data_IF_717723706437
#
_entry.id   IF_717723706437
#
_cell.length_a   1.000
_cell.length_b   1.000
_cell.length_c   1.000
_cell.angle_alpha   90.00
_cell.angle_beta   90.00
_cell.angle_gamma   90.00
#
_symmetry.space_group_name_H-M   'P 1'
#
loop_
_entity.id
_entity.type
_entity.pdbx_description
1 polymer ?
#
# COMPACT_ATOMS: atom_id res chain seq x y z
N UNK A 1 -32.83 -33.55 -64.71
CA UNK A 1 -31.29 -33.98 -64.01
C UNK A 1 -29.75 -33.11 -64.29
N UNK A 2 -29.86 -32.19 -65.11
CA UNK A 2 -28.77 -31.32 -65.24
C UNK A 2 -28.77 -30.17 -64.46
N UNK A 3 -29.81 -29.51 -63.72
CA UNK A 3 -29.60 -28.60 -62.66
C UNK A 3 -29.64 -29.20 -61.53
N UNK A 4 -29.48 -30.72 -60.86
CA UNK A 4 -30.07 -30.93 -59.66
C UNK A 4 -28.36 -31.16 -59.80
N UNK A 5 -27.51 -32.19 -60.49
CA UNK A 5 -26.19 -32.21 -60.62
C UNK A 5 -25.34 -30.79 -60.14
N UNK A 6 -25.35 -29.80 -61.05
CA UNK A 6 -25.33 -28.44 -60.80
C UNK A 6 -25.37 -27.60 -59.10
N UNK A 7 -26.33 -28.31 -59.21
CA UNK A 7 -26.52 -27.31 -57.34
C UNK A 7 -25.93 -28.14 -56.57
N UNK A 8 -25.75 -30.02 -56.42
CA UNK A 8 -24.77 -30.45 -55.82
C UNK A 8 -23.75 -30.34 -55.96
N UNK A 9 -23.20 -30.05 -57.05
CA UNK A 9 -21.67 -30.03 -57.52
C UNK A 9 -21.45 -28.45 -56.85
N UNK A 10 -22.31 -27.48 -56.62
CA UNK A 10 -22.54 -26.14 -55.88
C UNK A 10 -22.26 -26.42 -54.62
N UNK A 11 -22.69 -27.11 -53.69
CA UNK A 11 -23.20 -27.51 -52.77
C UNK A 11 -21.91 -28.23 -52.09
N UNK A 12 -21.21 -28.86 -52.91
CA UNK A 12 -20.54 -29.77 -52.41
C UNK A 12 -19.29 -29.12 -52.64
N UNK A 13 -18.60 -28.06 -53.18
CA UNK A 13 -17.27 -27.35 -53.60
C UNK A 13 -17.68 -26.01 -52.33
N UNK A 14 -18.65 -25.76 -51.99
CA UNK A 14 -18.94 -25.14 -50.96
C UNK A 14 -18.38 -25.23 -49.51
N UNK A 15 -18.94 -26.58 -49.39
CA UNK A 15 -18.58 -27.85 -48.64
C UNK A 15 -17.27 -27.81 -47.96
N UNK A 16 -16.65 -28.34 -49.13
CA UNK A 16 -14.80 -28.73 -48.94
C UNK A 16 -14.17 -27.15 -48.86
N UNK A 17 -14.40 -25.72 -49.68
CA UNK A 17 -13.89 -24.94 -49.43
C UNK A 17 -13.83 -24.30 -48.05
N UNK A 18 -15.23 -24.22 -47.53
CA UNK A 18 -15.32 -24.00 -46.23
C UNK A 18 -14.74 -24.84 -45.21
N UNK A 19 -14.73 -26.02 -45.43
CA UNK A 19 -13.78 -27.40 -44.59
C UNK A 19 -12.81 -26.99 -44.45
N UNK A 20 -12.17 -26.59 -45.44
CA UNK A 20 -10.43 -25.94 -45.49
C UNK A 20 -10.20 -25.00 -44.64
N UNK A 21 -10.80 -23.31 -44.96
CA UNK A 21 -10.76 -22.96 -44.47
C UNK A 21 -11.25 -22.72 -42.89
N UNK A 22 -12.12 -23.55 -41.98
CA UNK A 22 -12.38 -23.90 -40.61
C UNK A 22 -11.49 -24.72 -40.48
N UNK A 23 -10.80 -25.54 -40.94
CA UNK A 23 -9.46 -26.42 -40.63
C UNK A 23 -8.02 -25.47 -40.41
N UNK A 24 -8.14 -24.78 -41.14
CA UNK A 24 -6.85 -23.64 -41.16
C UNK A 24 -7.10 -22.66 -39.83
N UNK A 25 -8.45 -22.24 -39.41
CA UNK A 25 -8.38 -21.84 -38.36
C UNK A 25 -8.76 -22.51 -37.07
N UNK A 26 -9.32 -23.57 -37.09
CA UNK A 26 -9.01 -24.51 -35.55
C UNK A 26 -7.37 -24.59 -35.38
N UNK A 27 -6.20 -24.58 -36.56
CA UNK A 27 -5.12 -25.32 -36.30
C UNK A 27 -4.52 -23.68 -35.58
N UNK A 28 -4.51 -22.51 -35.89
CA UNK A 28 -4.49 -22.00 -35.26
C UNK A 28 -5.11 -21.68 -34.82
N UNK A 29 -6.37 -21.25 -33.51
CA UNK A 29 -7.16 -21.75 -32.58
C UNK A 29 -5.96 -22.60 -31.41
N UNK A 30 -6.06 -23.72 -31.88
CA UNK A 30 -5.45 -24.98 -31.33
C UNK A 30 -3.86 -24.63 -30.67
N UNK A 31 -3.20 -23.86 -31.60
CA UNK A 31 -1.55 -23.54 -31.72
C UNK A 31 -1.71 -21.97 -30.63
N UNK A 32 -3.17 -21.54 -31.15
CA UNK A 32 -3.05 -20.02 -29.43
C UNK A 32 -3.60 -20.80 -27.95
N UNK A 33 -4.51 -21.80 -28.51
CA UNK A 33 -5.00 -22.41 -26.84
C UNK A 33 -3.78 -23.17 -26.36
N UNK A 34 -3.10 -23.61 -26.94
CA UNK A 34 -1.26 -24.34 -26.23
C UNK A 34 -0.50 -23.59 -25.73
N UNK A 35 -0.20 -21.76 -26.22
CA UNK A 35 0.40 -20.84 -25.63
C UNK A 35 -0.61 -20.14 -24.53
N UNK A 36 0.26 -20.17 -23.03
CA UNK A 36 -0.18 -19.49 -22.16
C UNK A 36 -0.59 -18.20 -22.34
N UNK A 37 -1.31 -17.52 -21.68
CA UNK A 37 -1.77 -16.08 -21.70
C UNK A 37 -0.68 -15.86 -20.70
N UNK A 38 0.04 -14.80 -21.58
CA UNK A 38 1.08 -13.58 -20.85
C UNK A 38 0.43 -13.29 -19.71
N UNK A 39 1.38 -12.86 -18.32
CA UNK A 39 1.25 -12.19 -17.64
C UNK A 39 1.30 -10.05 -18.04
N UNK A 40 2.73 -10.20 -18.33
CA UNK A 40 3.11 -9.14 -18.91
C UNK A 40 2.37 -8.30 -20.38
N UNK A 41 2.04 -6.83 -20.20
CA UNK A 41 0.81 -6.46 -20.84
C UNK A 41 1.72 -6.38 -22.60
N UNK A 42 3.18 -6.39 -22.87
CA UNK A 42 3.28 -6.30 -24.25
C UNK A 42 3.30 -7.81 -24.80
N UNK A 43 3.52 -8.78 -24.39
CA UNK A 43 3.17 -10.18 -24.99
C UNK A 43 1.23 -10.07 -24.70
N UNK A 44 0.78 -9.97 -24.00
CA UNK A 44 -0.76 -9.78 -23.60
C UNK A 44 -1.30 -9.01 -25.18
N UNK A 45 -1.01 -7.84 -25.17
CA UNK A 45 -1.31 -7.15 -26.37
C UNK A 45 -0.39 -8.05 -27.99
N UNK A 46 0.20 -8.36 -27.98
CA UNK A 46 0.63 -9.16 -29.09
C UNK A 46 -0.66 -10.30 -29.46
N UNK A 47 -0.92 -11.54 -28.36
CA UNK A 47 -1.36 -12.26 -28.07
C UNK A 47 -2.62 -11.62 -28.38
N UNK A 48 -3.23 -10.94 -28.01
CA UNK A 48 -4.33 -10.18 -28.17
C UNK A 48 -4.59 -9.94 -29.55
N UNK A 49 -3.64 -9.26 -30.40
CA UNK A 49 -3.63 -8.64 -31.91
C UNK A 49 -3.88 -9.86 -32.74
N UNK A 50 -2.65 -11.45 -32.35
CA UNK A 50 -2.78 -12.48 -33.54
C UNK A 50 -4.30 -13.19 -32.73
N UNK A 51 -5.26 -12.74 -31.67
CA UNK A 51 -6.17 -13.31 -31.39
C UNK A 51 -7.34 -12.82 -32.37
N UNK A 52 -6.93 -11.19 -32.88
CA UNK A 52 -7.98 -10.41 -33.36
C UNK A 52 -8.09 -11.17 -34.99
N UNK A 53 -7.14 -10.75 -34.89
CA UNK A 53 -6.43 -11.39 -36.50
C UNK A 53 -7.85 -12.99 -37.01
N UNK A 54 -7.20 -13.69 -35.82
CA UNK A 54 -8.19 -15.24 -35.84
C UNK A 54 -9.37 -14.27 -35.87
N UNK A 55 -9.84 -14.22 -35.36
CA UNK A 55 -11.29 -13.52 -35.17
C UNK A 55 -12.03 -13.04 -36.47
N UNK A 56 -11.17 -12.16 -36.91
CA UNK A 56 -11.33 -12.09 -38.70
C UNK A 56 -11.56 -12.80 -39.64
N UNK A 57 -10.42 -13.96 -39.43
CA UNK A 57 -10.54 -14.97 -40.55
C UNK A 57 -11.60 -16.15 -40.52
N UNK A 58 -12.04 -15.72 -39.25
CA UNK A 58 -13.02 -17.02 -38.80
C UNK A 58 -14.78 -16.33 -38.90
N UNK A 59 -14.68 -14.65 -38.75
CA UNK A 59 -16.13 -13.68 -39.23
C UNK A 59 -15.85 -13.87 -40.80
N UNK A 60 -15.27 -13.65 -40.87
CA UNK A 60 -14.80 -13.71 -42.74
C UNK A 60 -15.65 -14.95 -43.55
N UNK A 61 -15.90 -16.19 -42.81
CA UNK A 61 -16.90 -17.27 -42.96
C UNK A 61 -17.83 -17.18 -43.14
N UNK A 62 -18.77 -16.34 -42.09
CA UNK A 62 -19.94 -16.55 -41.76
C UNK A 62 -21.15 -16.51 -42.93
N UNK A 63 -20.48 -15.59 -44.23
CA UNK A 63 -21.44 -15.63 -45.18
C UNK A 63 -21.49 -17.17 -46.01
N UNK A 64 -20.19 -17.49 -45.99
CA UNK A 64 -20.08 -18.52 -47.02
C UNK A 64 -21.07 -20.05 -45.91
N UNK A 65 -20.74 -19.88 -44.51
CA UNK A 65 -21.81 -20.65 -43.85
C UNK A 65 -23.36 -20.56 -43.80
N UNK A 66 -23.25 -19.49 -44.07
CA UNK A 66 -25.09 -18.85 -44.81
C UNK A 66 -25.91 -19.56 -45.94
N UNK A 67 -24.44 -19.36 -47.08
CA UNK A 67 -25.08 -19.45 -48.24
C UNK A 67 -24.61 -21.26 -48.57
N UNK A 68 -23.79 -21.77 -47.79
CA UNK A 68 -24.06 -23.49 -47.58
C UNK A 68 -24.97 -23.64 -46.96
N UNK A 69 -25.57 -23.11 -46.00
CA UNK A 69 -26.87 -23.68 -45.22
C UNK A 69 -28.44 -23.24 -46.40
N UNK A 70 -28.17 -22.58 -47.35
CA UNK A 70 -29.20 -21.92 -48.32
C UNK A 70 -29.12 -23.24 -49.26
N UNK A 71 -28.12 -23.16 -49.64
CA UNK A 71 -27.47 -24.33 -50.54
C UNK A 71 -27.99 -25.96 -50.20
N UNK A 72 -28.34 -26.35 -48.97
CA UNK A 72 -28.65 -27.65 -48.35
C UNK A 72 -30.12 -27.37 -48.56
N UNK A 73 -30.83 -26.54 -47.82
CA UNK A 73 -32.29 -26.09 -48.22
C UNK A 73 -32.94 -26.29 -49.50
N UNK A 74 -32.18 -25.52 -50.73
CA UNK A 74 -32.27 -25.43 -52.00
C UNK A 74 -32.78 -27.22 -52.66
N UNK A 75 -31.42 -28.26 -51.95
CA UNK A 75 -31.65 -29.40 -52.26
C UNK A 75 -32.71 -30.09 -51.83
N UNK A 76 -33.14 -30.27 -50.15
CA UNK A 76 -33.65 -30.73 -49.52
C UNK A 76 -35.05 -30.66 -50.32
N UNK A 77 -35.64 -28.84 -50.75
CA UNK A 77 -36.83 -28.73 -51.63
C UNK A 77 -37.12 -29.09 -52.92
N UNK A 78 -36.01 -29.62 -53.45
CA UNK A 78 -36.39 -30.38 -54.95
C UNK A 78 -36.86 -31.72 -55.07
N UNK A 79 -37.58 -31.92 -55.69
CA UNK A 79 -39.12 -32.58 -55.68
C UNK A 79 -38.22 -33.97 -56.62
N UNK A 80 -37.37 -35.30 -56.10
CA UNK A 80 -37.00 -36.10 -56.89
C UNK A 80 -36.16 -37.11 -56.59
N UNK A 81 -36.90 -38.83 -56.64
CA UNK A 81 -36.39 -39.55 -56.14
C UNK A 81 -34.63 -40.05 -55.98
N UNK A 82 -34.12 -38.70 -56.71
CA UNK A 82 -32.56 -39.31 -57.20
C UNK A 82 -31.61 -38.62 -56.59
N UNK A 83 -32.36 -37.54 -55.47
CA UNK A 83 -31.57 -36.57 -54.53
C UNK A 83 -30.02 -37.44 -53.70
N UNK A 84 -28.74 -37.14 -53.95
CA UNK A 84 -27.70 -37.94 -53.35
C UNK A 84 -28.11 -38.15 -51.46
N UNK A 85 -27.60 -39.06 -51.34
CA UNK A 85 -27.68 -39.22 -49.48
C UNK A 85 -28.30 -38.16 -48.63
N UNK A 86 -29.40 -38.07 -48.76
CA UNK A 86 -29.87 -36.61 -47.83
C UNK A 86 -29.36 -36.61 -46.63
N UNK A 87 -29.41 -37.47 -45.68
CA UNK A 87 -28.74 -37.81 -44.27
C UNK A 87 -26.99 -37.38 -44.36
N UNK A 88 -26.69 -37.65 -45.54
CA UNK A 88 -24.88 -37.23 -46.17
C UNK A 88 -24.85 -35.77 -46.05
N UNK A 89 -26.00 -35.36 -46.72
CA UNK A 89 -25.49 -33.63 -46.88
C UNK A 89 -25.82 -32.76 -45.70
N UNK A 90 -26.96 -33.47 -45.26
CA UNK A 90 -27.66 -33.10 -43.53
C UNK A 90 -26.49 -32.63 -42.52
N UNK A 91 -25.71 -34.24 -42.79
CA UNK A 91 -24.32 -34.61 -41.44
C UNK A 91 -23.74 -33.42 -42.15
N UNK A 92 -22.95 -33.21 -43.00
CA UNK A 92 -21.82 -32.74 -43.58
C UNK A 92 -21.98 -30.76 -43.36
N UNK A 93 -23.13 -30.95 -43.43
CA UNK A 93 -23.85 -29.53 -42.72
C UNK A 93 -23.81 -28.99 -41.88
N UNK A 94 -24.66 -29.98 -40.52
CA UNK A 94 -24.22 -29.90 -39.68
C UNK A 94 -22.70 -29.65 -38.23
N UNK A 95 -21.97 -30.31 -39.53
CA UNK A 95 -20.92 -30.88 -39.07
C UNK A 95 -19.96 -29.17 -38.92
N UNK A 96 -20.53 -28.52 -40.63
CA UNK A 96 -19.88 -27.20 -40.83
C UNK A 96 -19.95 -26.83 -40.01
N UNK A 97 -21.05 -26.44 -39.71
CA UNK A 97 -22.40 -25.34 -38.72
C UNK A 97 -21.56 -25.44 -37.20
N UNK A 98 -21.37 -26.39 -37.27
CA UNK A 98 -20.93 -27.12 -35.43
C UNK A 98 -19.32 -26.97 -35.58
N UNK A 99 -18.69 -26.86 -36.16
CA UNK A 99 -17.41 -26.54 -36.18
C UNK A 99 -17.04 -25.21 -36.08
N UNK A 100 -17.52 -24.36 -37.15
CA UNK A 100 -18.10 -22.73 -37.34
C UNK A 100 -18.17 -22.03 -35.72
N UNK A 101 -19.17 -22.45 -35.27
CA UNK A 101 -19.91 -22.22 -34.31
C UNK A 101 -19.30 -21.96 -33.07
N UNK A 102 -18.19 -23.57 -32.70
CA UNK A 102 -17.50 -23.90 -31.93
C UNK A 102 -16.26 -22.73 -32.05
N UNK A 103 -15.76 -22.64 -33.13
CA UNK A 103 -14.45 -22.11 -33.35
C UNK A 103 -14.89 -20.43 -33.05
N UNK A 104 -15.93 -19.83 -33.39
CA UNK A 104 -16.09 -18.68 -33.17
C UNK A 104 -16.34 -18.16 -31.38
N UNK A 105 -17.16 -19.36 -30.77
CA UNK A 105 -16.62 -19.04 -29.55
C UNK A 105 -15.79 -19.22 -28.94
N UNK A 106 -14.73 -20.15 -29.31
CA UNK A 106 -13.09 -20.27 -29.01
C UNK A 106 -12.88 -19.33 -28.85
N UNK A 107 -12.42 -18.37 -30.43
CA UNK A 107 -11.80 -17.39 -30.46
C UNK A 107 -12.11 -16.32 -29.85
N UNK A 108 -13.69 -16.02 -29.37
CA UNK A 108 -14.40 -15.17 -28.83
C UNK A 108 -13.30 -15.09 -27.33
N UNK A 109 -13.97 -16.35 -26.92
CA UNK A 109 -13.18 -16.51 -25.21
C UNK A 109 -12.59 -15.92 -25.05
N UNK A 110 -11.40 -16.48 -25.98
CA UNK A 110 -10.11 -16.34 -25.83
C UNK A 110 -9.57 -14.62 -26.09
N UNK A 111 -10.01 -14.52 -26.86
CA UNK A 111 -10.21 -12.88 -27.01
C UNK A 111 -10.73 -11.74 -25.95
N UNK A 112 -11.33 -12.31 -25.32
CA UNK A 112 -12.32 -11.95 -24.17
C UNK A 112 -11.42 -12.01 -22.81
N UNK A 113 -10.92 -13.46 -22.57
CA UNK A 113 -10.15 -13.54 -21.34
C UNK A 113 -8.96 -12.55 -21.69
N UNK A 114 -8.07 -12.61 -22.91
CA UNK A 114 -6.98 -11.83 -23.39
C UNK A 114 -6.63 -10.18 -22.68
N UNK A 115 -8.02 -9.50 -23.37
CA UNK A 115 -8.47 -8.28 -23.04
C UNK A 115 -8.99 -8.16 -21.12
N UNK A 116 -9.51 -8.95 -20.84
CA UNK A 116 -9.64 -9.02 -19.14
C UNK A 116 -7.97 -8.69 -19.00
N UNK A 117 -7.10 -9.82 -19.09
CA UNK A 117 -6.02 -10.06 -18.44
C UNK A 117 -5.22 -9.24 -18.67
N UNK A 118 -4.90 -8.59 -20.00
CA UNK A 118 -4.57 -7.25 -20.61
C UNK A 118 -4.70 -5.91 -19.20
N UNK A 119 -6.14 -6.01 -18.83
CA UNK A 119 -6.37 -4.82 -18.32
C UNK A 119 -6.04 -4.77 -16.70
N UNK A 120 -6.17 -6.43 -16.47
CA UNK A 120 -5.88 -6.44 -15.14
C UNK A 120 -4.70 -6.32 -14.42
N UNK A 121 -3.11 -6.57 -15.59
CA UNK A 121 -2.11 -6.46 -15.62
C UNK A 121 -1.67 -5.28 -15.72
N UNK A 122 -2.36 -3.98 -16.40
CA UNK A 122 -2.27 -2.95 -16.63
C UNK A 122 -2.56 -2.46 -15.33
N UNK A 123 -3.57 -2.60 -14.41
CA UNK A 123 -4.22 -1.84 -13.08
C UNK A 123 -2.82 -2.28 -12.36
N UNK A 124 -2.86 -3.80 -11.99
CA UNK A 124 -1.97 -3.96 -11.27
C UNK A 124 -0.39 -3.09 -11.15
N UNK A 125 0.19 -2.57 -12.23
CA UNK A 125 1.11 -2.72 -12.67
C UNK A 125 1.09 -1.02 -12.11
N UNK A 126 0.22 -0.48 -12.88
CA UNK A 126 -0.25 1.09 -12.24
C UNK A 126 0.37 1.36 -10.89
N UNK A 127 -1.09 0.39 -10.48
CA UNK A 127 -1.21 0.79 -8.87
C UNK A 127 -0.11 0.36 -7.93
N UNK A 128 0.67 -0.55 -8.09
CA UNK A 128 2.27 -1.09 -7.88
C UNK A 128 3.15 0.25 -7.66
N UNK A 129 3.28 0.62 -9.02
CA UNK A 129 4.30 1.38 -9.57
C UNK A 129 3.73 2.72 -8.60
N UNK A 130 2.17 2.99 -8.63
CA UNK A 130 2.43 4.38 -7.73
C UNK A 130 2.50 4.59 -6.23
N UNK A 131 2.26 3.19 -5.78
CA UNK A 131 1.91 2.74 -4.61
C UNK A 131 4.12 2.73 -4.06
N UNK A 132 4.46 1.82 -4.77
CA UNK A 132 5.66 1.59 -4.58
C UNK A 132 6.76 3.63 -3.96
N UNK A 133 6.27 4.35 -5.48
CA UNK A 133 7.33 5.47 -5.42
C UNK A 133 6.28 6.93 -4.31
N UNK A 134 5.06 6.19 -3.75
CA UNK A 134 4.80 6.73 -2.33
C UNK A 134 5.39 6.48 -1.19
N UNK A 135 5.29 4.97 -1.31
CA UNK A 135 6.37 4.09 0.07
C UNK A 135 7.74 4.49 0.22
N UNK A 136 8.38 5.01 -1.14
CA UNK A 136 9.74 5.61 -1.15
C UNK A 136 9.70 6.79 -0.50
N UNK A 137 8.66 7.36 -0.22
CA UNK A 137 8.52 8.85 -0.39
C UNK A 137 8.38 9.06 1.52
N UNK A 138 7.58 8.06 1.47
CA UNK A 138 7.12 8.00 3.23
C UNK A 138 8.32 7.33 3.50
N UNK A 139 9.40 5.97 3.48
CA UNK A 139 10.73 5.76 3.64
C UNK A 139 11.54 6.76 4.40
N UNK A 140 11.81 7.74 2.79
CA UNK A 140 12.63 8.75 2.98
C UNK A 140 12.56 9.80 3.91
N UNK A 141 11.16 9.94 4.59
CA UNK A 141 10.32 10.99 5.11
C UNK A 141 11.08 10.25 6.72
N UNK A 142 10.51 9.12 7.06
CA UNK A 142 11.66 8.34 8.09
C UNK A 142 12.87 7.79 8.46
N UNK A 143 13.61 8.10 7.56
CA UNK A 143 15.22 8.32 7.32
C UNK A 143 15.55 9.73 8.12
N UNK A 144 14.85 10.72 7.93
CA UNK A 144 15.03 11.64 8.42
C UNK A 144 15.74 11.57 9.99
N UNK A 145 16.21 11.62 10.65
CA UNK A 145 16.57 11.81 12.19
C UNK A 145 16.31 13.31 12.71
N UNK A 146 14.96 12.86 13.15
CA UNK A 146 14.77 13.71 14.34
C UNK A 146 15.26 13.95 15.38
N UNK A 147 16.45 14.72 15.53
CA UNK A 147 16.89 15.51 17.11
C UNK A 147 16.21 16.25 16.60
N UNK A 148 15.39 16.69 17.97
CA UNK A 148 14.34 17.32 18.19
C UNK A 148 14.80 18.21 19.33
N UNK A 149 14.52 19.24 19.99
CA UNK A 149 15.41 20.64 20.99
C UNK A 149 14.21 19.95 22.07
N UNK A 150 15.15 19.78 23.03
CA UNK A 150 14.41 19.66 24.24
C UNK A 150 13.54 20.30 25.10
N UNK A 151 13.23 20.68 24.13
CA UNK A 151 11.59 21.96 25.01
C UNK A 151 10.44 21.12 24.50
N UNK A 152 9.13 20.96 25.76
CA UNK A 152 8.07 20.51 25.15
C UNK A 152 6.89 20.99 24.58
N UNK A 153 6.93 22.40 23.51
CA UNK A 153 6.42 22.98 22.45
C UNK A 153 7.18 22.28 20.84
N UNK A 154 8.46 22.59 21.19
CA UNK A 154 8.73 22.12 20.03
C UNK A 154 8.60 20.51 19.72
N UNK A 155 8.70 19.77 20.42
CA UNK A 155 8.10 17.86 20.55
C UNK A 155 6.77 18.06 20.30
N UNK A 156 5.90 18.98 20.64
CA UNK A 156 4.32 18.49 20.57
C UNK A 156 4.11 19.40 18.89
N UNK A 157 4.90 20.56 18.82
CA UNK A 157 5.30 21.00 17.50
C UNK A 157 5.36 19.46 16.13
N UNK A 158 6.47 19.11 16.65
CA UNK A 158 6.77 17.73 15.56
C UNK A 158 5.93 16.23 15.70
N UNK A 159 5.58 15.87 16.79
CA UNK A 159 4.06 15.38 17.14
C UNK A 159 3.20 15.43 16.03
N UNK A 160 2.63 16.68 16.14
CA UNK A 160 1.56 17.53 15.46
C UNK A 160 2.02 17.48 14.39
N UNK A 161 3.01 17.46 13.07
CA UNK A 161 3.49 18.04 11.81
C UNK A 161 3.36 15.68 11.46
N UNK A 162 3.92 15.09 12.45
CA UNK A 162 4.48 14.08 12.19
C UNK A 162 2.77 13.16 12.51
N UNK A 163 1.94 13.48 12.85
CA UNK A 163 0.63 13.11 12.41
C UNK A 163 0.08 12.95 10.89
N UNK A 164 -0.06 14.04 10.11
CA UNK A 164 -0.23 14.40 9.52
C UNK A 164 0.22 13.01 8.47
N UNK A 165 1.76 12.44 8.70
CA UNK A 165 2.03 11.29 7.70
C UNK A 165 1.59 9.96 8.47
N UNK A 166 1.34 10.16 10.03
CA UNK A 166 0.13 8.63 10.28
C UNK A 166 -0.80 8.61 9.31
N UNK A 167 -1.87 9.75 9.67
CA UNK A 167 -2.76 9.46 8.50
C UNK A 167 -2.90 9.16 7.45
N UNK A 168 -1.83 9.87 6.58
CA UNK A 168 -1.27 9.35 5.08
C UNK A 168 -1.60 8.04 5.44
N UNK A 169 -0.24 7.31 6.29
CA UNK A 169 -0.10 6.14 6.05
C UNK A 169 -1.11 5.04 6.24
N UNK A 170 -2.01 5.79 7.44
CA UNK A 170 -3.22 5.08 7.25
C UNK A 170 -4.11 5.00 6.52
N UNK A 171 -4.76 6.30 5.78
CA UNK A 171 -5.74 6.34 4.57
C UNK A 171 -5.26 5.20 3.95
N UNK A 172 -4.12 4.61 3.76
CA UNK A 172 -3.88 4.63 2.33
C UNK A 172 -3.52 2.92 2.20
N UNK A 173 -3.57 2.54 3.61
CA UNK A 173 -4.16 1.12 4.00
C UNK A 173 -5.18 0.24 3.29
N UNK A 174 -6.70 1.34 3.30
CA UNK A 174 -7.49 0.61 1.92
C UNK A 174 -7.21 0.71 0.20
N UNK A 175 -5.52 1.21 0.61
CA UNK A 175 -5.45 1.39 -1.21
C UNK A 175 -4.25 -0.20 -1.35
N UNK A 176 -3.78 -0.18 -0.49
CA UNK A 176 -2.87 -1.52 -0.25
C UNK A 176 -3.64 -3.10 -0.37
N UNK A 177 -5.02 -2.93 0.55
CA UNK A 177 -5.92 -3.67 0.37
C UNK A 177 -6.77 -4.26 -1.16
N UNK A 178 -6.65 -2.70 -1.26
CA UNK A 178 -7.49 -3.19 -3.06
C UNK A 178 -7.02 -3.54 -3.95
N UNK A 179 -5.46 -3.35 -3.77
CA UNK A 179 -4.48 -3.80 -4.61
C UNK A 179 -4.00 -5.05 -4.62
N UNK A 180 -4.56 -5.99 -3.37
CA UNK A 180 -3.99 -7.16 -3.08
C UNK A 180 -5.38 -7.79 -3.84
N UNK A 181 -6.30 -7.37 -3.86
CA UNK A 181 -7.43 -8.25 -4.79
C UNK A 181 -7.83 -8.08 -5.75
N UNK A 182 -7.09 -6.50 -6.49
CA UNK A 182 -6.37 -6.80 -7.89
C UNK A 182 -5.91 -7.51 -8.39
N UNK A 183 -4.40 -7.70 -7.46
CA UNK A 183 -3.56 -8.91 -8.00
C UNK A 183 -3.46 -10.26 -7.81
N UNK A 184 -5.14 -10.80 -6.62
CA UNK A 184 -5.89 -12.01 -6.58
C UNK A 184 -6.58 -12.19 -7.54
N UNK A 185 -6.98 -10.97 -8.48
CA UNK A 185 -8.38 -10.97 -9.88
C UNK A 185 -7.05 -11.73 -10.82
N UNK A 186 -5.99 -11.31 -10.74
CA UNK A 186 -5.13 -11.09 -12.15
C UNK A 186 -4.49 -12.46 -11.95
N UNK A 187 -4.20 -12.57 -11.31
CA UNK A 187 -3.56 -13.92 -10.82
C UNK A 187 -4.00 -15.44 -11.53
N UNK A 188 -5.88 -15.55 -11.08
CA UNK A 188 -6.61 -16.21 -12.01
C UNK A 188 -6.77 -16.47 -13.36
N UNK A 189 -5.92 -15.60 -13.96
CA UNK A 189 -5.75 -16.11 -15.60
C UNK A 189 -4.67 -15.66 -16.31
N UNK A 190 -3.35 -15.21 -15.87
CA UNK A 190 -2.05 -15.01 -16.51
C UNK A 190 -1.21 -16.15 -15.64
N UNK A 191 -0.28 -16.33 -16.61
CA UNK A 191 0.84 -17.16 -16.68
C UNK A 191 1.44 -17.33 -15.50
N UNK A 192 1.57 -18.29 -15.19
CA UNK A 192 2.73 -18.37 -13.15
C UNK A 192 3.12 -17.48 -12.95
N UNK A 193 4.32 -17.52 -13.85
CA UNK A 193 6.21 -17.02 -14.14
C UNK A 193 5.80 -15.25 -13.80
N UNK A 194 5.11 -15.03 -14.35
CA UNK A 194 4.54 -13.17 -14.04
C UNK A 194 3.67 -12.83 -13.12
N UNK A 195 2.75 -13.70 -13.08
CA UNK A 195 2.02 -13.66 -12.07
C UNK A 195 3.23 -13.77 -10.19
N UNK A 196 3.45 -14.48 -10.35
CA UNK A 196 4.46 -14.98 -9.22
C UNK A 196 5.67 -13.65 -9.06
N UNK A 197 6.12 -13.03 -10.63
CA UNK A 197 7.17 -11.56 -10.65
C UNK A 197 6.14 -10.39 -9.43
N UNK A 198 5.15 -10.10 -9.77
CA UNK A 198 4.13 -9.37 -9.59
C UNK A 198 3.57 -9.99 -8.03
N UNK A 199 3.09 -10.52 -7.83
CA UNK A 199 2.97 -11.32 -6.72
C UNK A 199 4.21 -11.20 -5.53
N UNK A 200 5.68 -10.80 -5.65
CA UNK A 200 6.57 -10.73 -4.95
C UNK A 200 6.78 -9.99 -4.35
N UNK A 201 6.45 -8.41 -5.98
CA UNK A 201 6.70 -7.13 -5.59
C UNK A 201 5.19 -6.42 -4.82
N UNK A 202 4.38 -6.85 -5.09
CA UNK A 202 2.85 -6.77 -3.95
C UNK A 202 3.39 -7.20 -2.46
N UNK A 203 3.75 -8.38 -1.97
CA UNK A 203 4.36 -8.81 -0.73
C UNK A 203 5.69 -7.72 -0.20
N UNK A 204 6.31 -7.46 -1.13
CA UNK A 204 7.53 -6.62 -0.79
C UNK A 204 7.36 -5.12 -0.62
N UNK A 205 6.27 -4.52 -1.33
CA UNK A 205 4.98 -3.50 -0.92
C UNK A 205 4.40 -3.47 0.35
N UNK A 206 3.70 -4.84 0.57
CA UNK A 206 3.19 -5.16 1.82
C UNK A 206 3.77 -5.21 3.01
N UNK A 207 5.22 -5.50 2.79
CA UNK A 207 6.29 -5.68 4.13
C UNK A 207 6.96 -4.03 4.33
N UNK A 208 7.16 -3.77 3.45
CA UNK A 208 7.45 -2.39 3.33
C UNK A 208 6.53 -1.36 4.39
N UNK A 209 5.63 -1.58 3.62
CA UNK A 209 4.26 -0.61 4.30
C UNK A 209 3.90 -1.03 5.90
N UNK A 210 3.74 -2.28 6.49
CA UNK A 210 3.52 -2.62 7.48
C UNK A 210 4.93 -2.10 8.24
N UNK A 211 6.23 -2.35 7.85
CA UNK A 211 7.38 -1.62 8.57
C UNK A 211 7.26 -0.20 9.14
N UNK A 212 7.24 0.68 7.67
CA UNK A 212 7.16 1.89 7.66
C UNK A 212 6.50 2.37 9.08
N UNK A 213 4.55 1.90 8.68
CA UNK A 213 3.30 2.22 9.34
C UNK A 213 4.58 1.87 11.13
N UNK A 214 4.67 0.81 11.42
CA UNK A 214 5.32 0.33 12.81
C UNK A 214 6.63 1.21 12.95
N UNK A 215 7.67 1.68 11.96
CA UNK A 215 8.54 2.61 12.29
C UNK A 215 8.30 3.76 13.34
N UNK A 216 7.28 4.30 12.45
CA UNK A 216 6.21 5.50 12.09
C UNK A 216 6.00 5.98 13.84
N UNK A 217 4.80 4.67 13.72
CA UNK A 217 3.94 4.41 15.13
C UNK A 217 5.18 4.39 16.11
N UNK A 218 5.39 4.00 16.38
CA UNK A 218 6.64 3.51 17.31
C UNK A 218 7.91 4.99 17.34
N UNK A 219 7.87 5.62 16.75
CA UNK A 219 8.73 7.04 16.58
C UNK A 219 7.72 7.73 17.09
N UNK A 220 6.35 7.68 16.92
CA UNK A 220 5.47 8.71 17.67
C UNK A 220 5.31 8.34 18.90
N UNK A 221 5.03 6.83 19.56
CA UNK A 221 5.38 6.83 20.90
C UNK A 221 6.61 7.17 21.55
N UNK A 222 7.47 6.97 21.49
CA UNK A 222 9.11 7.40 21.18
C UNK A 222 8.88 9.00 22.01
N UNK A 223 8.39 9.57 20.98
CA UNK A 223 8.29 11.23 21.05
C UNK A 223 7.40 11.68 21.97
N UNK A 224 6.10 11.03 22.40
CA UNK A 224 4.96 11.19 23.16
C UNK A 224 5.67 10.84 24.83
N UNK A 225 6.15 10.32 24.95
CA UNK A 225 7.39 9.56 26.34
C UNK A 225 8.59 10.93 26.25
N UNK A 226 9.01 10.66 25.45
CA UNK A 226 10.22 12.21 25.58
C UNK A 226 9.53 13.49 25.85
N UNK A 227 8.31 13.68 25.56
CA UNK A 227 7.56 15.47 25.97
C UNK A 227 7.65 15.16 27.06
N UNK A 228 6.67 14.09 27.92
CA UNK A 228 5.60 13.97 29.15
C UNK A 228 7.40 14.15 29.85
N UNK A 229 8.81 13.59 29.63
CA UNK A 229 9.69 13.56 30.70
C UNK A 229 10.73 15.12 30.13
N UNK A 230 10.02 15.59 28.93
CA UNK A 230 11.01 17.16 29.17
C UNK A 230 9.88 17.96 29.68
N UNK A 231 8.35 18.19 29.91
CA UNK A 231 7.28 18.59 30.95
C UNK A 231 7.38 18.55 32.43
N UNK A 232 7.74 17.17 32.14
CA UNK A 232 8.22 17.27 34.18
C UNK A 232 9.45 17.79 34.52
N UNK A 233 10.53 17.58 33.57
CA UNK A 233 11.58 18.17 34.01
C UNK A 233 11.63 19.93 33.94
N UNK A 234 10.84 20.56 32.75
CA UNK A 234 10.61 22.05 32.67
C UNK A 234 9.39 22.82 34.20
N UNK A 235 8.67 21.48 34.51
CA UNK A 235 7.77 21.98 36.06
C UNK A 235 8.41 21.70 37.13
N UNK A 236 9.26 20.75 37.06
CA UNK A 236 10.23 20.34 38.41
C UNK A 236 11.38 21.61 38.15
N UNK A 237 11.80 21.97 37.53
CA UNK A 237 12.67 23.22 36.98
C UNK A 237 12.34 24.23 37.63
N UNK A 238 10.94 24.94 37.11
CA UNK A 238 10.00 25.97 37.89
C UNK A 238 10.08 26.09 38.30
N UNK A 239 9.41 24.87 39.78
CA UNK A 239 8.77 25.02 40.97
C UNK A 239 10.31 25.49 42.04
N UNK A 240 11.47 24.43 41.26
CA UNK A 240 12.53 24.46 42.24
C UNK A 240 12.55 26.01 42.47
N UNK A 241 13.00 26.88 41.35
CA UNK A 241 13.48 27.92 41.06
C UNK A 241 12.30 28.81 41.56
N UNK A 242 11.21 28.84 41.73
CA UNK A 242 10.42 29.70 42.55
C UNK A 242 10.65 29.68 43.76
N UNK A 243 11.18 28.23 44.52
CA UNK A 243 11.03 27.91 45.73
C UNK A 243 11.71 28.47 46.16
N UNK A 244 13.30 28.47 45.50
CA UNK A 244 14.29 29.12 45.88
C UNK A 244 14.67 30.41 45.91
N UNK A 245 14.18 31.30 45.15
CA UNK A 245 14.20 32.31 44.56
C UNK A 245 12.96 33.24 45.75
N UNK A 246 12.09 32.45 46.16
CA UNK A 246 10.81 32.88 47.20
C UNK A 246 11.83 32.67 48.94
N UNK A 247 12.14 31.77 48.71
CA UNK A 247 13.20 31.26 50.23
C UNK A 247 13.94 32.57 50.26
N UNK A 248 14.60 32.69 49.55
CA UNK A 248 16.17 33.73 49.33
C UNK A 248 14.83 34.83 49.52
N UNK A 249 14.34 35.51 49.15
CA UNK A 249 13.50 36.31 49.38
C UNK A 249 13.16 36.23 51.07
N UNK A 250 12.12 35.59 51.68
CA UNK A 250 12.15 35.43 53.42
C UNK A 250 13.09 35.29 54.14
N UNK A 251 14.34 35.06 53.69
CA UNK A 251 15.43 35.05 54.65
C UNK A 251 15.86 36.37 54.48
N UNK A 252 16.24 36.60 53.28
CA UNK A 252 16.51 38.26 53.40
C UNK A 252 15.89 39.51 54.05
N UNK A 253 14.50 39.31 54.40
CA UNK A 253 13.45 40.22 54.91
C UNK A 253 13.38 39.51 56.36
N UNK A 254 13.74 38.59 56.88
CA UNK A 254 13.64 38.40 58.13
C UNK A 254 15.26 38.53 58.96
N UNK A 255 16.55 39.09 58.23
CA UNK A 255 17.14 39.57 58.92
C UNK A 255 17.12 41.03 58.87
N UNK A 256 16.59 41.53 59.17
CA UNK A 256 15.89 43.09 59.19
C UNK A 256 16.45 43.12 60.60
N UNK A 257 17.09 43.98 61.55
CA UNK A 257 17.83 44.22 62.83
C UNK A 257 16.23 44.52 63.42
N UNK A 258 15.74 43.94 64.33
CA UNK A 258 14.42 44.20 65.35
C UNK A 258 13.14 43.53 65.12
N UNK A 259 13.38 41.71 64.60
CA UNK A 259 12.58 41.15 64.66
C UNK A 259 12.82 39.95 65.93
N UNK A 260 11.65 39.23 66.42
CA UNK A 260 11.95 37.91 66.84
C UNK A 260 12.38 37.16 67.27
N UNK A 261 12.90 36.57 67.74
CA UNK A 261 14.16 35.40 67.53
C UNK A 261 13.07 34.06 67.50
N UNK A 262 12.10 34.37 68.27
CA UNK A 262 11.18 33.17 68.52
C UNK A 262 10.29 33.00 66.65
N UNK A 263 10.39 33.67 66.03
CA UNK A 263 9.56 34.01 65.05
C UNK A 263 10.52 33.36 63.59
N UNK A 264 11.97 33.88 63.89
CA UNK A 264 12.65 33.43 63.30
C UNK A 264 13.34 32.03 63.24
N UNK A 265 12.88 31.39 64.68
CA UNK A 265 13.78 29.97 64.61
C UNK A 265 12.28 29.30 63.87
N UNK A 266 11.03 29.82 64.28
CA UNK A 266 9.69 29.09 63.56
C UNK A 266 9.68 28.82 61.97
N UNK A 267 10.33 30.14 61.16
CA UNK A 267 10.41 30.45 59.89
C UNK A 267 11.73 29.60 59.34
N UNK A 268 12.32 29.48 59.79
CA UNK A 268 13.57 28.61 59.91
C UNK A 268 13.21 26.99 59.91
N UNK A 269 12.77 26.56 60.71
CA UNK A 269 11.99 25.11 60.64
C UNK A 269 10.79 24.84 59.56
N UNK A 270 10.09 25.89 59.37
CA UNK A 270 9.19 25.46 58.37
C UNK A 270 9.68 25.23 56.56
N UNK A 271 10.86 25.81 56.58
CA UNK A 271 11.78 26.42 55.29
C UNK A 271 12.48 25.21 55.48
N UNK A 272 13.10 24.50 56.65
CA UNK A 272 13.83 22.91 56.49
C UNK A 272 12.56 22.22 56.39
N UNK A 273 11.60 21.69 56.60
CA UNK A 273 10.55 21.03 56.64
C UNK A 273 9.99 21.11 54.94
N UNK A 274 10.36 22.45 54.05
CA UNK A 274 9.89 22.43 52.80
C UNK A 274 11.30 21.91 52.07
N UNK A 275 12.15 22.49 52.31
CA UNK A 275 13.25 22.02 51.68
C UNK A 275 13.41 20.71 51.98
N UNK A 276 13.30 19.90 52.80
CA UNK A 276 13.32 18.29 52.35
C UNK A 276 12.27 17.54 51.54
N UNK A 277 11.42 18.23 51.59
CA UNK A 277 10.58 18.14 50.00
C UNK A 277 11.16 18.74 48.90
N UNK A 278 11.29 19.51 48.33
CA UNK A 278 12.34 19.84 47.49
C UNK A 278 13.30 19.01 46.88
N UNK A 279 14.08 18.46 47.79
CA UNK A 279 15.74 17.41 48.22
C UNK A 279 15.06 16.46 46.71
N UNK A 280 13.70 15.38 47.16
CA UNK A 280 13.34 14.65 46.17
C UNK A 280 12.81 14.84 44.64
N UNK A 281 12.60 16.36 44.19
CA UNK A 281 12.19 17.00 43.34
C UNK A 281 13.76 17.09 42.70
N UNK A 282 15.12 17.96 43.21
CA UNK A 282 15.78 17.52 42.66
C UNK A 282 16.41 16.46 42.53
N UNK A 283 16.52 15.32 43.22
CA UNK A 283 17.08 14.00 43.14
C UNK A 283 16.30 13.17 41.51
N UNK A 284 14.66 13.48 41.12
CA UNK A 284 14.54 13.07 40.16
C UNK A 284 14.85 14.33 39.10
N UNK A 285 14.87 15.53 39.07
CA UNK A 285 15.92 16.32 38.01
C UNK A 285 16.86 15.52 37.35
N UNK A 286 18.12 14.92 38.67
CA UNK A 286 19.21 14.46 38.13
C UNK A 286 19.12 13.16 37.46
N UNK A 287 17.92 12.76 37.58
CA UNK A 287 17.52 11.32 37.47
C UNK A 287 16.61 11.50 35.49
N UNK A 288 16.48 12.52 35.52
CA UNK A 288 15.74 12.79 34.12
C UNK A 288 16.95 13.07 33.02
N UNK A 289 17.95 13.63 33.78
CA UNK A 289 19.08 14.02 33.08
C UNK A 289 19.70 12.80 31.99
N UNK A 290 19.69 11.57 32.94
CA UNK A 290 20.03 10.36 32.25
C UNK A 290 19.50 9.72 30.76
N UNK A 291 18.10 9.92 31.32
CA UNK A 291 16.99 9.49 30.50
C UNK A 291 16.90 10.46 28.84
N UNK A 292 17.02 11.76 29.48
CA UNK A 292 16.59 13.01 28.43
C UNK A 292 18.14 12.70 26.83
N UNK A 293 18.93 12.33 27.70
CA UNK A 293 20.36 12.48 27.45
C UNK A 293 20.59 11.68 26.10
N UNK A 294 19.72 10.60 25.61
CA UNK A 294 19.32 9.70 24.87
C UNK A 294 18.72 9.93 23.41
N UNK A 295 18.17 11.04 23.79
CA UNK A 295 16.70 11.59 22.46
C UNK A 295 17.59 13.22 22.44
N UNK A 296 17.97 13.83 23.03
CA UNK A 296 19.11 14.93 23.55
C UNK A 296 19.60 15.79 22.07
N UNK A 297 19.88 16.26 20.93
CA UNK A 297 20.95 17.30 20.52
C UNK A 297 22.11 17.64 21.24
N UNK A 298 23.26 17.34 20.83
CA UNK A 298 24.39 17.55 22.12
C UNK A 298 24.78 18.81 22.75
N UNK A 299 23.86 20.34 22.15
CA UNK A 299 23.65 21.39 22.93
C UNK A 299 23.02 21.49 23.87
N UNK A 300 21.72 20.54 23.87
CA UNK A 300 20.40 20.77 24.78
C UNK A 300 20.77 19.51 25.85
N UNK A 301 21.73 18.81 26.00
CA UNK A 301 22.35 17.90 27.02
C UNK A 301 23.00 18.73 27.91
N UNK A 302 24.07 19.51 27.39
CA UNK A 302 24.68 20.31 28.22
C UNK A 302 24.21 21.78 28.69
N UNK A 303 22.95 22.34 28.17
CA UNK A 303 21.54 23.28 28.82
C UNK A 303 20.89 22.57 29.88
N UNK A 304 20.35 21.18 29.67
CA UNK A 304 19.96 20.66 30.93
C UNK A 304 21.05 19.94 32.02
N UNK A 305 21.74 19.72 31.79
CA UNK A 305 22.30 19.70 32.54
C UNK A 305 23.13 21.01 33.49
N UNK A 306 23.74 21.77 32.97
CA UNK A 306 23.57 23.38 33.42
C UNK A 306 22.48 23.51 34.97
N UNK A 307 21.62 23.44 34.11
CA UNK A 307 20.19 23.68 34.37
C UNK A 307 20.28 22.89 36.08
N UNK A 308 19.96 21.97 35.83
CA UNK A 308 19.96 20.93 37.32
C UNK A 308 21.71 21.21 37.94
N UNK A 309 22.32 21.45 37.57
CA UNK A 309 23.75 21.89 38.40
C UNK A 309 23.65 23.18 39.28
N UNK A 310 22.75 24.32 38.42
CA UNK A 310 22.65 25.16 38.76
C UNK A 310 21.33 25.49 40.20
N UNK A 311 20.57 24.51 40.08
CA UNK A 311 19.36 24.41 41.03
C UNK A 311 20.34 23.62 42.39
N UNK A 312 20.87 22.47 42.26
CA UNK A 312 21.64 21.89 42.85
C UNK A 312 22.86 22.92 43.92
N UNK A 313 23.27 23.86 43.19
CA UNK A 313 23.87 24.83 43.75
C UNK A 313 22.87 25.87 44.70
N UNK A 314 22.15 26.24 44.07
CA UNK A 314 20.83 26.66 45.04
C UNK A 314 20.59 26.27 46.40
N UNK A 315 20.67 24.74 46.07
CA UNK A 315 19.79 24.32 47.31
C UNK A 315 21.04 23.73 48.64
N UNK A 316 22.21 23.52 48.12
CA UNK A 316 23.72 23.61 48.77
C UNK A 316 23.12 25.01 49.61
N UNK A 317 23.40 26.03 48.97
CA UNK A 317 23.50 27.57 49.65
C UNK A 317 22.21 27.97 50.56
N UNK A 318 21.37 27.47 50.15
CA UNK A 318 20.08 27.01 50.96
C UNK A 318 19.93 26.64 52.33
N UNK A 319 20.51 25.20 52.22
CA UNK A 319 20.62 24.11 53.60
C UNK A 319 21.36 24.98 54.22
N UNK A 320 23.02 25.92 53.67
CA UNK A 320 23.90 25.97 54.30
C UNK A 320 23.44 27.36 55.62
N UNK A 321 22.42 28.45 54.42
CA UNK A 321 21.75 29.42 55.44
C UNK A 321 21.11 29.27 56.66
N UNK A 322 19.96 28.10 56.24
CA UNK A 322 19.84 27.63 57.38
C UNK A 322 19.95 27.13 58.87
N UNK A 323 21.28 26.43 58.49
CA UNK A 323 22.43 25.60 59.57
C UNK A 323 22.98 26.95 60.22
N UNK A 324 23.00 28.42 60.06
CA UNK A 324 24.17 29.10 60.58
C UNK A 324 22.99 29.91 61.25
#
# INVERSE_FOLDING_TARGET
>A
VHGLVDKYQNYKDAASGLRSGLQDCEEAMNKQLSEVIAGDPKNLQRQLEETKVLQGQVSSHQASVEKLKKSAEVLFDTRGELLPDKDEIQHTLDTIVDKYNQLSKAVNNRNEKLQITLTRSLSVQDGLDEMLDWMNGVEKNLEVHSQVPLNSAAIEDFISKSMALEQDIVGRQSSLNAMKEKMKKFMETADPSTASSLEAKMNELSQRFCNAHNKHKKKLEDMEKLKTRVELFECLSDKLHSFFDKKTQALNEADVPGKDVAEMFLCVQEINIELMEQKKDLEVLQHLIEELSLHALPGDKSLVLEKVNALSKKFREMEEMIQE
#
